data_IF_725002547053
#
_entry.id   IF_725002547053
#
_cell.length_a   1.000
_cell.length_b   1.000
_cell.length_c   1.000
_cell.angle_alpha   90.00
_cell.angle_beta   90.00
_cell.angle_gamma   90.00
#
_symmetry.space_group_name_H-M   'P 1'
#
loop_
_entity.id
_entity.type
_entity.pdbx_description
1 polymer ?
#
# COMPACT_ATOMS: atom_id res chain seq x y z
N UNK A 1 -21.12 19.38 5.45
CA UNK A 1 -19.78 18.03 5.61
C UNK A 1 -18.58 18.58 4.58
N UNK A 2 -17.35 18.94 4.95
CA UNK A 2 -16.11 18.95 4.17
C UNK A 2 -15.86 17.60 3.38
N UNK A 3 -15.48 17.29 2.23
CA UNK A 3 -15.54 16.31 1.54
C UNK A 3 -13.70 16.40 1.95
N UNK A 4 -12.95 15.38 2.31
CA UNK A 4 -11.95 15.50 2.86
C UNK A 4 -11.29 14.71 1.90
N UNK A 5 -11.92 13.63 0.86
CA UNK A 5 -11.24 12.79 0.09
C UNK A 5 -11.38 13.16 -1.36
N UNK A 6 -10.33 13.60 -2.10
CA UNK A 6 -10.11 13.78 -3.28
C UNK A 6 -10.34 11.61 -4.37
N UNK A 7 -11.80 11.94 -5.00
CA UNK A 7 -12.08 11.11 -5.50
C UNK A 7 -11.42 11.01 -6.78
N UNK A 8 -10.59 9.73 -7.46
CA UNK A 8 -9.96 9.41 -8.72
C UNK A 8 -10.23 8.81 -9.87
N UNK A 9 -10.70 8.65 -11.10
CA UNK A 9 -11.21 7.75 -11.40
C UNK A 9 -9.64 7.28 -12.30
N UNK A 10 -9.90 6.54 -12.86
CA UNK A 10 -9.47 5.20 -13.60
C UNK A 10 -10.11 4.64 -14.47
N UNK A 11 -9.36 4.44 -15.74
CA UNK A 11 -10.01 3.62 -16.80
C UNK A 11 -9.14 2.28 -16.79
N UNK A 12 -9.27 1.09 -17.56
CA UNK A 12 -9.03 -0.16 -17.58
C UNK A 12 -7.89 -0.22 -18.28
N UNK A 13 -7.03 -0.65 -17.21
CA UNK A 13 -5.19 -0.71 -17.86
C UNK A 13 -4.20 0.72 -17.18
N UNK A 14 -5.16 1.72 -16.27
CA UNK A 14 -4.58 2.64 -15.92
C UNK A 14 -3.94 2.13 -14.43
N UNK A 15 -2.33 2.61 -14.22
CA UNK A 15 -2.22 1.96 -13.12
C UNK A 15 -2.19 2.84 -11.60
N UNK A 16 -2.21 2.66 -11.00
CA UNK A 16 -2.76 3.43 -9.35
C UNK A 16 -1.45 3.84 -8.76
N UNK A 17 -0.83 2.18 -8.99
CA UNK A 17 0.70 2.44 -7.62
C UNK A 17 1.69 1.19 -8.55
N UNK A 18 2.65 2.20 -8.68
CA UNK A 18 3.81 0.96 -9.31
C UNK A 18 4.98 0.38 -8.73
N UNK A 19 4.74 -0.81 -8.92
CA UNK A 19 6.07 -1.54 -8.08
C UNK A 19 7.76 -0.51 -8.02
N UNK A 20 8.27 -0.46 -7.08
CA UNK A 20 9.33 0.09 -6.83
C UNK A 20 9.59 1.52 -6.89
N UNK A 21 8.35 2.11 -7.07
CA UNK A 21 8.48 3.74 -7.19
C UNK A 21 8.53 4.56 -5.24
N UNK A 22 8.33 5.53 -5.35
CA UNK A 22 8.15 6.09 -4.29
C UNK A 22 6.71 6.60 -3.89
N UNK A 23 5.93 6.61 -2.96
CA UNK A 23 4.98 7.10 -2.75
C UNK A 23 4.50 7.90 -1.67
N UNK A 24 3.34 8.51 -1.17
CA UNK A 24 2.82 9.03 0.48
C UNK A 24 1.57 8.73 0.05
N UNK A 25 0.81 8.49 -0.81
CA UNK A 25 -0.62 8.34 -1.06
C UNK A 25 -1.13 6.78 -1.06
N UNK A 26 -2.29 6.65 -0.03
CA UNK A 26 -2.89 5.25 -0.07
C UNK A 26 -4.23 5.59 -1.20
N UNK A 27 -4.75 4.44 -1.47
CA UNK A 27 -6.19 4.81 -2.18
C UNK A 27 -7.52 3.93 -2.00
N UNK A 28 -8.78 3.93 -1.42
CA UNK A 28 -9.74 3.15 -0.82
C UNK A 28 -10.37 2.88 -1.84
N UNK A 29 -10.63 2.05 -2.58
CA UNK A 29 -11.81 1.17 -3.82
C UNK A 29 -13.13 1.87 -3.75
N UNK A 30 -13.32 2.83 -4.27
CA UNK A 30 -14.84 2.81 -3.93
C UNK A 30 -16.01 1.91 -5.21
N UNK A 31 -15.52 1.93 -6.52
CA UNK A 31 -16.04 0.83 -7.59
C UNK A 31 -15.18 0.58 -7.88
N UNK A 32 -15.12 -0.70 -8.98
CA UNK A 32 -14.44 -0.84 -9.87
C UNK A 32 -13.62 -2.23 -8.94
N UNK A 33 -12.80 -2.39 -9.72
CA UNK A 33 -11.25 -3.54 -9.79
C UNK A 33 -10.33 -3.48 -10.01
N UNK A 34 -8.92 -3.53 -8.54
CA UNK A 34 -8.01 -3.42 -9.19
C UNK A 34 -7.31 -4.99 -9.01
N UNK A 35 -6.63 -5.47 -9.88
CA UNK A 35 -5.24 -5.89 -9.71
C UNK A 35 -4.23 -6.01 -9.43
N UNK A 36 -3.09 -7.25 -8.06
CA UNK A 36 -2.29 -6.43 -7.56
C UNK A 36 -0.95 -7.71 -7.80
N UNK A 37 0.18 -6.88 -8.98
CA UNK A 37 0.70 -7.81 -9.51
C UNK A 37 2.47 -7.37 -8.93
N UNK A 38 2.74 -8.27 -8.87
CA UNK A 38 4.70 -8.32 -8.64
C UNK A 38 5.26 -8.84 -10.18
N UNK A 39 6.47 -8.13 -10.26
CA UNK A 39 7.06 -8.73 -11.46
C UNK A 39 8.33 -9.32 -11.07
N UNK A 40 8.73 -10.24 -11.08
CA UNK A 40 10.31 -11.17 -11.04
C UNK A 40 10.36 -11.84 -12.05
N UNK A 41 12.02 -11.96 -12.04
CA UNK A 41 12.68 -12.26 -13.34
C UNK A 41 11.68 -12.25 -14.28
N UNK A 42 11.60 -11.16 -14.82
CA UNK A 42 10.99 -10.87 -15.72
C UNK A 42 9.57 -11.47 -15.74
N UNK A 43 8.75 -12.16 -14.94
CA UNK A 43 7.09 -13.02 -14.81
C UNK A 43 6.44 -11.98 -13.95
N UNK A 44 5.36 -12.00 -14.79
CA UNK A 44 4.07 -10.90 -13.91
C UNK A 44 3.66 -11.73 -13.57
N UNK A 45 3.39 -11.72 -11.82
CA UNK A 45 2.40 -12.87 -10.69
C UNK A 45 1.25 -12.21 -10.41
N UNK A 46 0.21 -12.49 -10.45
CA UNK A 46 -1.00 -11.81 -9.91
C UNK A 46 -0.69 -12.26 -8.67
N UNK A 47 -1.08 -11.45 -7.45
CA UNK A 47 -0.65 -11.50 -5.92
C UNK A 47 -2.38 -11.44 -5.64
N UNK A 48 -3.28 -10.68 -6.06
CA UNK A 48 -4.60 -10.26 -5.40
C UNK A 48 -5.94 -9.67 -6.43
N UNK A 49 -6.71 -9.65 -6.20
CA UNK A 49 -7.82 -8.80 -7.25
C UNK A 49 -8.53 -8.55 -6.37
N UNK A 50 -8.69 -6.70 -6.17
CA UNK A 50 -9.54 -6.15 -5.04
C UNK A 50 -10.69 -5.12 -5.57
N UNK A 51 -11.53 -5.19 -4.68
CA UNK A 51 -12.97 -4.44 -5.32
C UNK A 51 -13.23 -3.87 -4.38
N UNK A 52 -14.22 -3.25 -4.24
CA UNK A 52 -14.77 -2.02 -3.37
C UNK A 52 -14.81 -2.43 -1.67
N UNK A 53 -14.30 -1.19 -0.66
CA UNK A 53 -14.21 -1.07 -0.04
C UNK A 53 -12.14 -1.82 0.55
N UNK A 54 -11.77 -2.07 -0.27
CA UNK A 54 -10.26 -2.39 -0.06
C UNK A 54 -9.57 -0.90 -0.16
N UNK A 55 -8.17 -0.88 0.37
CA UNK A 55 -7.19 -0.33 0.82
C UNK A 55 -5.96 -1.02 0.45
N UNK A 56 -5.25 0.02 -0.69
CA UNK A 56 -4.18 -0.35 -1.40
C UNK A 56 -2.96 1.25 -1.33
N UNK A 57 -1.69 0.68 -0.85
CA UNK A 57 -0.07 1.71 -1.06
C UNK A 57 -1.04 2.39 0.70
N UNK A 58 -1.08 1.20 1.94
CA UNK A 58 -1.66 2.11 3.16
C UNK A 58 -0.17 2.23 3.53
N UNK A 59 0.77 1.02 2.84
CA UNK A 59 2.29 1.19 4.18
C UNK A 59 2.99 2.27 3.47
N UNK A 60 2.87 3.37 2.52
CA UNK A 60 3.47 4.49 2.29
C UNK A 60 3.07 5.36 3.36
N UNK A 61 1.85 5.29 4.10
CA UNK A 61 1.65 6.11 5.57
C UNK A 61 2.15 5.59 6.75
N UNK A 62 2.88 5.17 6.10
CA UNK A 62 3.28 3.79 7.67
C UNK A 62 4.76 3.78 7.82
N UNK A 63 5.42 3.78 6.72
CA UNK A 63 6.71 3.54 6.66
C UNK A 63 7.74 4.37 5.32
N UNK A 64 6.66 4.83 4.74
CA UNK A 64 7.16 5.70 3.19
C UNK A 64 7.88 4.71 2.22
N UNK A 65 8.02 3.28 2.40
CA UNK A 65 9.22 2.01 1.82
C UNK A 65 8.59 2.03 0.42
N UNK A 66 9.53 2.12 -0.63
CA UNK A 66 8.96 1.41 -1.99
C UNK A 66 7.70 1.01 -2.34
N UNK A 67 7.02 1.04 -3.49
CA UNK A 67 5.73 -0.01 -3.55
C UNK A 67 6.44 -1.28 -3.86
N UNK A 68 5.57 -2.44 -2.74
CA UNK A 68 6.26 -3.60 -3.10
C UNK A 68 5.11 -4.24 -4.16
N UNK A 69 4.80 -3.61 -5.01
CA UNK A 69 3.73 -4.11 -5.89
C UNK A 69 2.89 -3.07 -6.93
N UNK A 70 2.58 -3.36 -7.91
CA UNK A 70 2.12 -2.73 -8.94
C UNK A 70 0.26 -3.07 -8.81
N UNK A 71 -0.77 -1.88 -8.70
CA UNK A 71 -2.01 -2.40 -8.60
C UNK A 71 -2.51 -1.31 -9.91
N UNK A 72 -3.26 -2.15 -10.64
CA UNK A 72 -3.77 -1.94 -12.11
C UNK A 72 -5.23 -2.00 -12.04
N UNK A 73 -5.91 -0.69 -12.62
CA UNK A 73 -7.27 -1.01 -12.66
C UNK A 73 -7.65 -2.14 -13.54
N UNK A 74 -8.68 -3.07 -13.70
CA UNK A 74 -9.25 -4.01 -14.57
C UNK A 74 -10.89 -3.45 -14.96
N UNK A 75 -10.92 -2.70 -14.39
CA UNK A 75 -12.22 -2.03 -15.13
C UNK A 75 -12.15 -0.90 -14.80
N UNK A 76 -12.78 0.25 -14.80
CA UNK A 76 -13.41 1.51 -14.54
C UNK A 76 -13.42 1.44 -13.44
N UNK A 77 -12.50 1.98 -12.52
CA UNK A 77 -12.33 2.03 -11.38
C UNK A 77 -12.40 3.84 -10.27
N UNK A 78 -13.25 3.93 -9.59
CA UNK A 78 -13.47 5.07 -8.51
C UNK A 78 -12.56 4.87 -7.41
N UNK A 79 -11.81 5.52 -6.79
CA UNK A 79 -10.72 5.68 -5.37
C UNK A 79 -10.41 6.93 -5.16
N UNK A 80 -10.25 7.07 -3.69
CA UNK A 80 -10.59 7.93 -2.67
C UNK A 80 -8.84 8.03 -2.46
N UNK A 81 -8.54 9.05 -2.96
CA UNK A 81 -7.39 9.39 -2.18
C UNK A 81 -6.81 9.92 -0.78
N UNK A 82 -5.74 8.75 -0.14
CA UNK A 82 -5.48 9.20 1.26
C UNK A 82 -4.56 9.44 1.23
N UNK A 83 -4.00 10.55 1.62
CA UNK A 83 -2.31 11.10 2.01
C UNK A 83 -2.60 11.49 3.06
N UNK A 84 -1.16 11.78 4.09
CA UNK A 84 -0.69 11.78 4.96
C UNK A 84 -1.63 12.62 5.80
N UNK A 85 -2.10 14.00 5.42
CA UNK A 85 -2.83 14.75 6.09
C UNK A 85 -4.35 14.42 6.24
N UNK A 86 -5.12 13.64 4.94
CA UNK A 86 -6.33 13.01 5.33
C UNK A 86 -6.10 12.25 6.14
N UNK A 87 -5.31 11.14 6.28
CA UNK A 87 -5.06 10.20 7.46
C UNK A 87 -4.66 10.57 8.72
N UNK A 88 -4.08 11.92 8.95
CA UNK A 88 -4.02 12.42 10.27
C UNK A 88 -5.27 12.94 10.68
N UNK A 89 -6.08 13.92 10.10
CA UNK A 89 -6.77 14.48 10.30
C UNK A 89 -8.40 13.22 10.50
N UNK A 90 -8.34 12.39 9.68
CA UNK A 90 -9.50 11.70 9.92
C UNK A 90 -8.75 10.55 11.19
N UNK A 91 -7.67 10.81 11.32
CA UNK A 91 -7.28 9.73 13.04
C UNK A 91 -7.52 10.57 14.23
N UNK A 92 -7.62 12.03 13.77
CA UNK A 92 -7.81 12.56 15.02
C UNK A 92 -8.80 12.93 15.24
N UNK A 93 -10.23 12.78 14.57
CA UNK A 93 -11.87 13.03 14.99
C UNK A 93 -11.89 11.57 15.22
N UNK A 94 -11.22 10.51 15.31
CA UNK A 94 -11.95 9.34 15.24
C UNK A 94 -12.08 9.18 16.70
N UNK A 95 -12.66 8.08 17.55
CA UNK A 95 -12.59 7.83 18.89
C UNK A 95 -11.42 7.19 19.56
N UNK A 96 -11.21 8.12 20.77
CA UNK A 96 -9.94 7.59 21.65
C UNK A 96 -9.28 6.25 21.61
N UNK A 97 -10.44 5.24 21.55
CA UNK A 97 -10.35 3.95 21.77
C UNK A 97 -9.72 3.38 20.23
N UNK A 98 -10.39 3.29 18.70
CA UNK A 98 -9.97 3.46 17.83
C UNK A 98 -8.81 4.41 17.08
N UNK A 99 -8.23 5.01 17.99
CA UNK A 99 -7.25 5.89 17.38
C UNK A 99 -5.86 5.22 18.31
N UNK A 100 -6.08 4.93 19.57
CA UNK A 100 -5.10 4.39 20.17
C UNK A 100 -4.73 3.22 19.69
N UNK A 101 -5.92 2.04 19.49
CA UNK A 101 -5.70 1.32 18.37
C UNK A 101 -4.82 1.31 16.98
N UNK A 102 -5.78 2.24 15.91
CA UNK A 102 -4.91 2.30 15.17
C UNK A 102 -3.13 2.77 14.94
N UNK A 103 -2.89 3.61 15.97
CA UNK A 103 -1.27 4.09 16.32
C UNK A 103 -0.57 2.26 17.23
N UNK A 104 -1.54 1.83 17.89
CA UNK A 104 -0.58 0.75 18.31
C UNK A 104 -0.29 -0.10 16.76
N UNK A 105 -1.49 -0.61 15.92
CA UNK A 105 -0.81 -1.28 14.92
C UNK A 105 -0.31 -0.82 13.69
N UNK A 106 0.21 0.83 13.89
CA UNK A 106 0.90 1.49 13.11
C UNK A 106 2.42 1.29 13.18
N UNK A 107 2.55 1.25 14.96
CA UNK A 107 3.79 0.94 15.20
C UNK A 107 4.57 -0.50 15.51
N UNK A 108 3.44 -1.68 14.76
CA UNK A 108 3.66 -2.87 15.15
C UNK A 108 3.93 -3.02 13.46
N UNK A 109 3.26 -2.69 12.47
CA UNK A 109 3.97 -2.68 11.13
C UNK A 109 5.52 -2.42 10.99
N UNK A 110 5.59 -0.86 11.61
CA UNK A 110 6.84 -0.39 11.43
C UNK A 110 7.82 -0.89 11.87
N UNK A 111 7.94 -1.75 13.19
CA UNK A 111 8.95 -2.47 13.66
C UNK A 111 8.73 -3.88 12.61
N UNK A 112 7.95 -4.26 12.20
CA UNK A 112 7.87 -5.92 11.66
C UNK A 112 8.86 -5.07 10.45
N UNK A 113 8.41 -4.19 9.91
CA UNK A 113 8.85 -3.65 8.48
C UNK A 113 10.45 -3.63 8.66
N UNK A 114 10.90 -3.01 9.76
CA UNK A 114 12.30 -2.89 10.07
C UNK A 114 12.60 -4.10 10.36
N UNK A 115 11.86 -4.99 11.09
CA UNK A 115 12.44 -6.57 10.82
C UNK A 115 12.70 -7.16 10.05
N UNK A 116 12.04 -7.38 9.07
CA UNK A 116 12.03 -8.03 8.04
C UNK A 116 13.18 -7.80 6.83
N UNK A 117 13.44 -6.39 7.13
CA UNK A 117 14.65 -5.27 6.14
C UNK A 117 15.76 -6.01 6.49
N UNK A 118 16.02 -5.70 8.26
CA UNK A 118 17.01 -6.51 8.64
C UNK A 118 17.37 -8.02 8.67
N UNK A 119 16.27 -8.45 8.40
CA UNK A 119 16.68 -10.14 8.38
C UNK A 119 17.11 -10.50 6.58
N UNK A 120 16.24 -9.61 6.12
CA UNK A 120 16.83 -9.72 4.80
C UNK A 120 18.30 -9.75 4.50
N UNK A 121 18.69 -8.11 4.83
CA UNK A 121 20.24 -8.26 5.12
C UNK A 121 20.92 -9.16 5.61
N UNK A 122 20.80 -9.34 6.82
CA UNK A 122 21.85 -10.86 7.10
C UNK A 122 21.19 -12.30 6.11
N UNK A 123 20.10 -12.62 5.68
CA UNK A 123 20.30 -13.62 5.31
C UNK A 123 21.03 -13.23 3.39
N UNK A 124 21.12 -12.11 3.39
CA UNK A 124 21.99 -11.86 1.90
C UNK A 124 23.46 -11.74 2.51
N UNK A 125 23.57 -11.39 3.98
CA UNK A 125 25.21 -10.94 4.02
C UNK A 125 25.77 -13.00 4.74
N UNK A 126 24.84 -13.74 4.91
CA UNK A 126 25.36 -14.79 5.46
C UNK A 126 24.79 -16.71 4.63
N UNK A 127 23.89 -15.73 3.83
CA UNK A 127 23.79 -16.60 2.34
C UNK A 127 24.72 -17.26 1.34
N UNK A 128 24.94 -18.51 1.90
CA UNK A 128 25.90 -19.28 0.65
C UNK A 128 26.29 -18.91 0.05
N UNK A 129 27.56 -18.50 -0.85
CA UNK A 129 27.01 -18.44 -2.61
C UNK A 129 26.46 -19.26 -3.39
N UNK A 130 25.74 -19.62 -4.39
CA UNK A 130 25.10 -20.46 -5.45
C UNK A 130 26.56 -21.30 -6.06
N UNK A 131 26.18 -22.28 -6.00
CA UNK A 131 27.63 -23.08 -6.68
C UNK A 131 27.50 -22.45 -8.28
N UNK A 132 28.83 -22.09 -8.86
CA UNK A 132 29.05 -21.91 -10.02
C UNK A 132 28.36 -23.33 -10.98
#
# INVERSE_FOLDING_TARGET
MVDLFLAKTFVPGDVLLREGDSGSVAYMIEHGRVEVTKTADGRKTVLNTLGPGAIVGEMALIDRAPRMATVTATEKTIALMIDQRVFDKVLADAPPVLRALVLAYTSHLRNLGARASQLETELHRTAPKPPI
#
